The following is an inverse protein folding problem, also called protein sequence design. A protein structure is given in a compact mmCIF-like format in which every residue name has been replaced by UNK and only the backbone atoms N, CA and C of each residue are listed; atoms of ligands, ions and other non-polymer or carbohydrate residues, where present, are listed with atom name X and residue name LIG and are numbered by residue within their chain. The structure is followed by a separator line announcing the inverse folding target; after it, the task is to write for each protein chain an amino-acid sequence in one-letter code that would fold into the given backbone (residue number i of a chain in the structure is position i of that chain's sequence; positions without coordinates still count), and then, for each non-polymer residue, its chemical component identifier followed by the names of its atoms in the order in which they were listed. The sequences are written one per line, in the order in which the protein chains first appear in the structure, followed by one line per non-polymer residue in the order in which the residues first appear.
data_IF_638213234281
#
_entry.id   IF_638213234281
#
_cell.length_a   1.000
_cell.length_b   1.000
_cell.length_c   1.000
_cell.angle_alpha   90.00
_cell.angle_beta   90.00
_cell.angle_gamma   90.00
#
_symmetry.space_group_name_H-M   'P 1'
#
loop_
_entity.id
_entity.type
_entity.pdbx_description
1 polymer ?
#
# COMPACT_ATOMS: atom_id res chain seq x y z
N UNK A 1 -24.27 5.07 -1.88
CA UNK A 1 -23.32 5.80 -0.84
C UNK A 1 -22.06 5.80 -1.81
N UNK A 2 -21.51 6.83 -1.40
CA UNK A 2 -19.74 6.70 -2.07
C UNK A 2 -19.00 6.21 -1.92
N UNK A 3 -18.02 5.72 -2.77
CA UNK A 3 -16.85 4.91 -3.06
C UNK A 3 -15.88 5.11 -1.34
N UNK A 4 -15.84 4.40 -0.89
CA UNK A 4 -15.05 4.51 0.37
C UNK A 4 -13.37 4.28 0.24
N UNK A 5 -12.98 3.23 -0.78
CA UNK A 5 -11.49 3.09 -1.05
C UNK A 5 -11.09 4.53 -1.20
N UNK A 6 -11.27 5.45 -2.23
CA UNK A 6 -10.69 6.57 -2.95
C UNK A 6 -10.38 7.62 -1.59
N UNK A 7 -11.65 7.81 -0.83
CA UNK A 7 -11.28 8.42 0.36
C UNK A 7 -10.18 7.83 1.53
N UNK A 8 -10.31 6.26 1.56
CA UNK A 8 -8.93 5.97 2.56
C UNK A 8 -7.66 5.62 1.55
N UNK A 9 -7.03 5.52 0.26
CA UNK A 9 -5.98 5.18 0.20
C UNK A 9 -4.97 6.28 -0.03
N UNK A 10 -5.24 7.44 0.51
CA UNK A 10 -4.61 8.17 0.10
C UNK A 10 -3.42 8.62 1.46
N UNK A 11 -3.73 8.56 3.25
CA UNK A 11 -2.93 8.72 4.01
C UNK A 11 -1.64 7.32 4.29
N UNK A 12 -2.42 5.85 3.20
CA UNK A 12 -1.52 4.83 3.48
C UNK A 12 -0.32 4.84 2.26
N UNK A 13 -0.77 5.72 1.33
CA UNK A 13 0.04 5.51 0.25
C UNK A 13 0.81 6.44 0.59
N UNK A 14 0.92 7.91 1.48
CA UNK A 14 1.66 9.26 1.68
C UNK A 14 2.56 8.22 2.77
N UNK A 15 2.10 7.67 3.74
CA UNK A 15 2.72 7.38 4.96
C UNK A 15 4.21 6.26 4.59
N UNK A 16 3.35 4.67 3.62
CA UNK A 16 4.46 3.81 3.21
C UNK A 16 5.46 4.58 2.70
N UNK A 17 5.33 5.40 1.39
CA UNK A 17 6.60 6.12 0.48
C UNK A 17 7.26 7.29 1.51
N UNK A 18 6.52 7.83 2.78
CA UNK A 18 7.25 8.48 3.28
C UNK A 18 8.76 7.46 4.34
N UNK A 19 7.95 6.71 4.45
CA UNK A 19 8.73 5.50 5.78
C UNK A 19 9.80 5.23 4.95
N UNK A 20 9.96 4.77 3.78
CA UNK A 20 10.76 4.06 2.72
C UNK A 20 11.83 5.54 2.37
N UNK A 21 11.56 6.77 2.18
CA UNK A 21 12.45 8.00 2.30
C UNK A 21 12.76 8.36 3.37
N UNK A 22 12.06 8.00 4.64
CA UNK A 22 12.93 8.70 6.00
C UNK A 22 13.88 7.86 5.84
N UNK A 23 14.02 6.42 5.74
CA UNK A 23 14.80 5.29 6.33
C UNK A 23 15.94 5.71 5.56
N UNK A 24 16.01 6.35 4.10
CA UNK A 24 17.08 6.60 3.24
C UNK A 24 17.72 7.90 3.76
N UNK A 25 16.87 8.88 4.30
CA UNK A 25 17.53 9.80 5.25
C UNK A 25 17.90 9.53 5.93
N UNK A 26 17.59 8.82 7.45
CA UNK A 26 18.21 8.41 8.21
C UNK A 26 19.78 7.94 7.81
N UNK A 27 19.25 6.60 6.70
CA UNK A 27 20.62 5.71 6.36
C UNK A 27 21.85 7.25 5.90
N UNK A 28 21.65 8.12 5.44
CA UNK A 28 22.59 9.49 5.08
C UNK A 28 22.83 10.02 6.32
N UNK A 29 22.01 10.34 6.79
CA UNK A 29 22.42 11.60 7.87
C UNK A 29 23.00 10.95 9.71
N UNK A 30 22.30 10.10 9.79
CA UNK A 30 22.47 8.99 11.21
C UNK A 30 21.22 9.47 12.37
N UNK A 31 20.59 10.60 11.53
CA UNK A 31 19.37 11.50 12.82
C UNK A 31 18.48 10.32 12.86
N UNK A 32 18.65 9.93 14.45
CA UNK A 32 17.64 8.96 14.57
C UNK A 32 16.28 9.65 14.69
N UNK A 33 15.75 11.00 14.82
CA UNK A 33 14.68 11.36 14.95
C UNK A 33 14.18 10.77 13.49
N UNK A 34 14.28 10.86 12.61
CA UNK A 34 14.21 10.28 10.78
C UNK A 34 13.64 8.79 11.01
N UNK A 35 14.47 8.44 11.76
CA UNK A 35 14.34 6.59 11.85
C UNK A 35 12.48 6.45 12.73
N UNK A 36 12.69 7.35 13.72
CA UNK A 36 11.68 7.04 14.57
C UNK A 36 10.17 7.43 13.65
N UNK A 37 10.72 8.43 12.68
CA UNK A 37 9.47 8.94 12.46
C UNK A 37 8.88 8.16 10.86
N UNK A 38 10.81 7.18 10.65
CA UNK A 38 10.00 6.29 9.59
C UNK A 38 9.24 5.13 10.16
N UNK A 39 9.30 4.91 11.16
CA UNK A 39 8.97 4.00 12.15
C UNK A 39 7.10 4.30 12.40
N UNK A 40 6.97 5.55 13.03
CA UNK A 40 5.60 5.90 12.62
C UNK A 40 4.80 5.67 11.22
N UNK A 41 5.49 6.03 10.16
CA UNK A 41 5.13 6.07 9.24
C UNK A 41 4.72 4.74 9.02
N UNK A 42 5.33 3.79 8.64
CA UNK A 42 5.54 2.11 8.75
C UNK A 42 4.18 1.45 9.53
N UNK A 43 4.12 1.92 10.51
CA UNK A 43 3.17 1.69 11.68
C UNK A 43 1.80 1.96 11.11
N UNK A 44 1.65 3.14 11.15
CA UNK A 44 0.11 3.55 10.48
C UNK A 44 -0.54 3.67 9.51
N UNK A 45 1.08 4.10 8.19
CA UNK A 45 0.59 3.44 6.83
C UNK A 45 0.47 2.09 6.66
N UNK A 46 0.75 1.19 7.12
CA UNK A 46 0.43 -0.59 7.38
C UNK A 46 -1.28 -0.62 7.99
N UNK A 47 -1.72 -0.07 8.83
CA UNK A 47 -3.11 -0.20 9.24
C UNK A 47 -3.70 0.70 8.22
N UNK A 48 -3.20 1.50 7.61
CA UNK A 48 -4.35 2.51 6.61
C UNK A 48 -4.13 1.89 5.40
N UNK A 49 -3.16 0.63 4.98
CA UNK A 49 -3.75 -0.02 4.12
C UNK A 49 -4.16 -1.22 3.91
N UNK A 50 -4.20 -1.85 5.41
CA UNK A 50 -5.55 -2.96 5.86
C UNK A 50 -7.04 -2.32 5.08
N UNK A 51 -7.25 -1.18 5.97
CA UNK A 51 -8.41 -0.68 5.99
C UNK A 51 -8.51 -0.22 4.53
N UNK A 52 -7.78 0.71 3.66
CA UNK A 52 -8.02 1.00 2.26
C UNK A 52 -8.24 -0.11 1.49
N UNK A 53 -7.70 -1.64 2.27
CA UNK A 53 -7.79 -2.70 1.00
C UNK A 53 -9.63 -3.50 1.55
N UNK A 54 -9.73 -3.02 2.79
CA UNK A 54 -10.89 -3.44 3.53
C UNK A 54 -11.95 -3.08 2.57
N UNK A 55 -12.07 -1.36 2.62
CA UNK A 55 -13.02 -0.37 1.70
C UNK A 55 -12.76 -0.52 0.49
N UNK A 56 -12.50 -0.89 -0.54
CA UNK A 56 -11.45 -1.35 -1.70
C UNK A 56 -12.29 -2.99 -1.73
N UNK A 57 -12.39 -3.91 -1.52
CA UNK A 57 -13.49 -4.93 -1.29
C UNK A 57 -14.64 -4.81 -1.12
N UNK A 58 -15.14 -3.60 -0.33
CA UNK A 58 -16.44 -3.46 0.02
C UNK A 58 -16.96 -2.62 -1.30
N UNK A 59 -16.70 -2.09 -1.83
CA UNK A 59 -16.41 -1.38 -3.03
C UNK A 59 -16.89 -1.98 -4.31
N UNK A 60 -15.69 -2.88 -4.54
CA UNK A 60 -15.79 -3.95 -5.41
C UNK A 60 -17.10 -4.93 -5.58
N UNK A 61 -17.53 -5.12 -3.86
CA UNK A 61 -18.90 -5.99 -4.29
C UNK A 61 -20.08 -5.27 -4.50
N UNK A 62 -19.60 -3.92 -4.02
CA UNK A 62 -21.18 -2.75 -4.13
C UNK A 62 -20.88 -2.62 -5.77
N UNK A 63 -20.29 -2.45 -6.34
CA UNK A 63 -19.88 -1.55 -7.96
C UNK A 63 -19.37 -2.97 -9.08
N UNK A 64 -18.58 -3.77 -8.75
CA UNK A 64 -18.67 -4.88 -9.77
C UNK A 64 -19.56 -6.20 -9.35
N UNK A 65 -19.23 -6.77 -8.44
CA UNK A 65 -19.92 -8.47 -8.49
C UNK A 65 -21.70 -8.67 -7.78
N UNK A 66 -22.11 -7.23 -7.03
CA UNK A 66 -23.39 -7.02 -7.36
C UNK A 66 -24.13 -6.64 -8.47
N UNK A 67 -23.56 -6.23 -9.33
CA UNK A 67 -24.26 -5.89 -11.07
C UNK A 67 -23.76 -6.96 -12.03
N UNK A 68 -24.42 -7.52 -12.71
CA UNK A 68 -24.42 -8.16 -13.83
C UNK A 68 -24.40 -7.70 -15.19
N UNK A 69 -25.03 -6.26 -15.03
CA UNK A 69 -24.95 -5.44 -16.59
C UNK A 69 -23.73 -5.09 -16.81
N UNK A 70 -22.33 -4.58 -15.48
CA UNK A 70 -21.05 -3.69 -16.18
C UNK A 70 -19.88 -5.08 -15.99
N UNK A 71 -20.18 -6.46 -15.91
CA UNK A 71 -19.31 -7.49 -15.29
C UNK A 71 -18.90 -8.14 -16.86
N UNK A 72 -17.68 -7.36 -16.97
CA UNK A 72 -16.68 -8.04 -17.95
C UNK A 72 -15.28 -8.82 -17.95
N UNK A 73 -15.04 -9.72 -18.55
CA UNK A 73 -13.58 -10.30 -18.04
C UNK A 73 -12.92 -9.32 -17.92
N UNK A 74 -12.59 -7.92 -18.39
CA UNK A 74 -11.31 -7.63 -18.76
C UNK A 74 -11.82 -6.56 -17.52
N UNK A 75 -12.38 -5.64 -17.32
CA UNK A 75 -12.93 -5.69 -16.04
C UNK A 75 -12.67 -6.38 -14.81
N UNK A 76 -13.09 -7.50 -14.71
CA UNK A 76 -12.86 -8.51 -13.59
C UNK A 76 -11.53 -8.43 -13.51
N UNK A 77 -10.43 -8.86 -14.08
CA UNK A 77 -8.89 -8.83 -14.32
C UNK A 77 -8.74 -7.66 -13.81
N UNK A 78 -8.66 -6.64 -14.13
CA UNK A 78 -7.99 -5.36 -13.59
C UNK A 78 -8.82 -5.10 -12.18
N UNK A 79 -9.73 -5.01 -11.91
CA UNK A 79 -10.16 -5.53 -10.22
C UNK A 79 -9.29 -6.10 -9.38
N UNK A 80 -9.12 -7.36 -9.74
CA UNK A 80 -8.52 -8.22 -9.55
C UNK A 80 -6.95 -7.63 -9.08
N UNK A 81 -6.42 -7.71 -10.40
CA UNK A 81 -4.79 -7.37 -10.30
C UNK A 81 -5.06 -5.78 -9.18
N UNK A 82 -5.77 -5.11 -9.53
CA UNK A 82 -5.75 -3.79 -8.31
C UNK A 82 -6.02 -4.45 -7.26
N UNK A 83 -6.81 -5.37 -6.81
CA UNK A 83 -6.85 -6.19 -5.45
C UNK A 83 -5.66 -6.92 -4.90
N UNK A 84 -5.36 -7.87 -6.12
CA UNK A 84 -4.07 -8.04 -5.88
C UNK A 84 -2.64 -7.26 -5.03
N UNK A 85 -2.66 -6.31 -5.98
CA UNK A 85 -2.11 -5.08 -4.99
C UNK A 85 -1.58 -4.66 -4.09
N UNK A 86 -2.66 -4.61 -3.88
CA UNK A 86 -3.48 -3.84 -2.18
C UNK A 86 -2.85 -5.34 -1.39
N UNK A 87 -3.61 -6.60 -1.48
CA UNK A 87 -3.03 -7.54 -0.56
C UNK A 87 -1.33 -7.93 -0.47
N UNK A 88 -0.83 -7.93 -1.91
CA UNK A 88 1.11 -7.64 -1.71
C UNK A 88 1.18 -6.62 -0.58
N UNK A 89 1.04 -5.46 -1.01
CA UNK A 89 1.25 -3.99 -0.09
C UNK A 89 1.31 -4.27 1.05
N UNK A 90 -0.11 -4.78 1.57
CA UNK A 90 -0.13 -5.21 3.33
C UNK A 90 0.60 -6.67 3.47
N UNK A 91 0.68 -7.40 2.69
CA UNK A 91 2.14 -8.58 2.94
C UNK A 91 3.34 -8.04 3.14
N UNK A 92 3.67 -7.65 2.38
CA UNK A 92 5.48 -7.14 1.85
C UNK A 92 5.46 -5.73 3.26
N UNK A 93 4.68 -4.75 3.56
CA UNK A 93 4.67 -3.79 4.55
C UNK A 93 4.64 -4.49 5.93
N UNK A 94 3.51 -5.84 5.94
CA UNK A 94 3.14 -6.57 7.55
C UNK A 94 4.51 -7.46 7.68
N UNK A 95 5.55 -7.42 6.92
CA UNK A 95 6.62 -8.71 6.98
C UNK A 95 7.39 -7.77 7.31
N UNK A 96 7.78 -5.96 6.75
CA UNK A 96 8.63 -5.19 7.02
C UNK A 96 8.27 -4.61 8.49
N UNK A 97 7.14 -4.65 9.41
CA UNK A 97 6.74 -4.14 10.19
C UNK A 97 7.19 -5.46 11.04
N UNK A 98 7.55 -6.87 10.93
CA UNK A 98 7.19 -7.51 11.67
C UNK A 98 8.81 -7.71 11.92
N UNK A 99 9.64 -7.59 10.92
CA UNK A 99 10.79 -7.41 11.20
C UNK A 99 11.33 -6.84 11.95
N UNK A 100 11.05 -5.29 11.87
CA UNK A 100 11.48 -3.84 12.60
C UNK A 100 10.91 -4.28 14.05
N UNK A 101 9.85 -5.17 14.22
CA UNK A 101 9.22 -5.20 16.02
C UNK A 101 10.04 -6.57 16.33
N UNK A 102 10.80 -6.98 15.40
CA UNK A 102 11.77 -8.46 16.13
C UNK A 102 12.95 -7.95 16.45
N UNK A 103 13.77 -6.78 15.50
CA UNK A 103 14.49 -6.32 15.65
C UNK A 103 14.45 -4.89 15.74
N UNK A 104 14.50 -3.92 16.66
CA UNK A 104 14.49 -2.69 16.27
C UNK A 104 15.88 -1.53 15.63
N UNK A 105 16.75 -2.39 15.88
CA UNK A 105 18.09 -2.48 15.34
C UNK A 105 18.42 -2.87 14.27
N UNK A 106 17.40 -2.99 13.22
CA UNK A 106 17.43 -3.95 12.11
C UNK A 106 18.47 -2.88 10.88
N UNK A 107 18.22 -2.05 11.11
CA UNK A 107 18.99 -1.04 10.48
C UNK A 107 20.70 -0.91 10.80
N UNK A 108 20.99 -0.93 11.73
CA UNK A 108 22.31 -1.08 12.01
C UNK A 108 22.84 -2.29 11.94
N UNK A 109 22.23 -3.72 11.87
CA UNK A 109 22.95 -4.50 11.37
C UNK A 109 23.06 -4.83 9.96
N UNK A 110 24.51 -5.28 9.40
CA UNK A 110 24.62 -5.07 8.25
C UNK A 110 24.10 -6.23 7.07
N UNK A 111 23.75 -7.63 8.13
CA UNK A 111 23.30 -8.41 7.42
C UNK A 111 21.72 -8.70 7.70
N UNK A 112 21.42 -8.12 8.30
CA UNK A 112 19.85 -8.24 7.60
C UNK A 112 19.29 -6.83 7.30
N UNK A 113 20.16 -5.41 7.23
CA UNK A 113 19.82 -3.98 6.78
C UNK A 113 20.13 -4.30 4.93
N UNK A 114 20.41 -5.14 4.34
CA UNK A 114 20.13 -5.42 3.11
C UNK A 114 18.59 -5.73 2.84
N UNK A 115 18.19 -7.54 3.45
CA UNK A 115 17.12 -7.66 2.96
C UNK A 115 16.09 -6.97 3.68
N UNK A 116 15.85 -6.23 4.40
CA UNK A 116 14.92 -5.00 5.21
C UNK A 116 14.64 -3.97 3.66
N UNK A 117 16.05 -3.21 3.32
CA UNK A 117 15.66 -1.92 2.53
C UNK A 117 15.17 -2.80 1.23
N UNK A 118 15.56 -3.98 1.02
CA UNK A 118 15.03 -4.71 -0.75
C UNK A 118 13.58 -4.93 -0.30
N UNK A 119 12.57 -5.27 0.86
CA UNK A 119 11.32 -5.46 1.22
C UNK A 119 10.86 -3.73 1.44
N UNK A 120 11.50 -2.97 1.44
CA UNK A 120 11.27 -1.53 1.77
C UNK A 120 10.52 -1.24 -0.13
N UNK A 121 11.73 -1.13 -1.21
CA UNK A 121 12.16 -1.26 -2.40
C UNK A 121 10.43 -2.01 -2.42
N UNK A 122 11.07 -3.12 -2.52
CA UNK A 122 9.41 -4.05 -2.84
C UNK A 122 7.81 -3.33 -3.05
N UNK A 123 7.75 -2.72 -1.56
CA UNK A 123 6.86 -2.08 -0.86
C UNK A 123 6.31 -1.07 -1.94
N UNK A 124 7.27 -0.32 -2.13
CA UNK A 124 7.50 0.72 -2.92
C UNK A 124 6.43 0.99 -4.20
N UNK A 125 7.47 -0.27 -4.64
CA UNK A 125 6.67 -0.65 -6.31
C UNK A 125 5.65 -1.33 -6.03
N UNK A 126 5.35 -1.69 -5.38
CA UNK A 126 3.52 -2.31 -5.29
C UNK A 126 2.88 -1.64 -4.86
N UNK A 127 3.20 -0.37 -4.42
CA UNK A 127 2.55 0.88 -3.97
C UNK A 127 2.18 1.90 -5.44
N UNK A 128 2.94 1.72 -5.99
CA UNK A 128 3.01 2.56 -7.56
C UNK A 128 2.49 2.16 -7.99
N UNK A 129 2.80 0.36 -8.35
CA UNK A 129 1.83 -0.41 -9.50
C UNK A 129 0.36 -0.42 -8.77
N UNK A 130 -0.49 -0.24 -7.93
CA UNK A 130 -1.22 -0.51 -6.84
C UNK A 130 -2.14 0.92 -7.33
N UNK A 131 -1.19 2.24 -7.09
CA UNK A 131 -1.81 3.66 -7.68
C UNK A 131 -2.06 3.69 -8.72
N UNK A 132 -1.43 2.96 -10.05
CA UNK A 132 -1.19 3.00 -11.29
C UNK A 132 -2.83 2.23 -11.72
N UNK A 133 -2.42 0.82 -11.23
CA UNK A 133 -4.01 0.01 -11.42
C UNK A 133 -5.24 0.31 -11.34
N UNK A 134 -5.29 1.29 -9.77
CA UNK A 134 -6.71 2.09 -9.80
C UNK A 134 -6.93 3.28 -10.76
N UNK A 135 -5.68 4.14 -11.22
CA UNK A 135 -6.09 5.02 -11.75
C UNK A 135 -6.47 4.50 -13.81
N UNK A 136 -6.41 3.42 -13.62
CA UNK A 136 -6.67 2.84 -14.77
C UNK A 136 -8.34 2.36 -14.73
N UNK A 137 -8.62 1.72 -13.30
CA UNK A 137 -10.35 1.16 -13.14
C UNK A 137 -10.79 3.04 -13.26
N UNK A 138 -10.38 3.80 -12.66
CA UNK A 138 -11.11 5.17 -12.58
C UNK A 138 -11.36 5.58 -14.04
N UNK A 139 -9.87 6.25 -14.23
CA UNK A 139 -10.17 6.80 -15.73
C UNK A 139 -10.12 5.63 -17.42
N UNK A 140 -10.04 4.42 -16.97
CA UNK A 140 -10.52 3.73 -18.60
C UNK A 140 -11.89 3.24 -18.23
N UNK A 141 -12.02 2.94 -16.70
CA UNK A 141 -13.34 2.06 -16.66
C UNK A 141 -14.12 2.62 -15.80
N UNK A 142 -14.23 4.01 -15.30
CA UNK A 142 -15.49 4.60 -15.05
C UNK A 142 -15.56 4.48 -13.32
N UNK A 143 -14.93 3.27 -13.40
CA UNK A 143 -14.96 3.03 -11.45
C UNK A 143 -15.30 3.98 -10.79
N UNK A 144 -16.09 4.57 -10.08
CA UNK A 144 -16.46 5.77 -8.86
C UNK A 144 -16.51 7.15 -9.87
N UNK A 145 -17.11 7.12 -10.51
CA UNK A 145 -17.42 8.72 -11.13
C UNK A 145 -18.59 8.52 -11.48
N UNK A 146 -18.87 7.16 -12.75
CA UNK A 146 -20.41 7.10 -12.90
C UNK A 146 -20.98 6.51 -11.88
N UNK A 147 -21.76 6.95 -11.22
CA UNK A 147 -22.78 6.81 -9.96
C UNK A 147 -24.17 7.53 -10.75
#
# INVERSE_FOLDING_TARGET
MPPLHPATVHFPIGLLLANALLTVLYLRSGNRSLEISAYHCLVLGWFGAVVATLAGSIDAWRQVYSDPSIRNTALINWVNGHAASGLSTVWIYGMALLRRRRNQNILDDPQQRGGYLRLLALGVVAVVVGGWLGGQLVYTFGLGVKG
#
